data_IF_209378278510
#
_entry.id   IF_209378278510
#
_cell.length_a   1.000
_cell.length_b   1.000
_cell.length_c   1.000
_cell.angle_alpha   90.00
_cell.angle_beta   90.00
_cell.angle_gamma   90.00
#
_symmetry.space_group_name_H-M   'P 1'
#
loop_
_entity.id
_entity.type
_entity.pdbx_description
1 polymer ?
#
# COMPACT_ATOMS: atom_id res chain seq x y z
N UNK A 1 22.66 39.30 -24.13
CA UNK A 1 22.64 38.34 -23.44
C UNK A 1 21.36 38.25 -22.91
N UNK A 2 20.38 38.38 -24.17
CA UNK A 2 18.75 38.51 -24.40
C UNK A 2 18.53 37.04 -25.72
N UNK A 3 19.33 36.85 -26.87
CA UNK A 3 19.51 35.82 -27.46
C UNK A 3 19.70 34.24 -26.86
N UNK A 4 20.41 34.18 -26.07
CA UNK A 4 20.84 32.77 -25.10
C UNK A 4 19.37 32.46 -24.43
N UNK A 5 18.57 33.46 -23.89
CA UNK A 5 17.55 32.84 -23.15
C UNK A 5 16.24 32.48 -23.60
N UNK A 6 16.04 32.67 -25.19
CA UNK A 6 15.12 32.44 -25.90
C UNK A 6 15.39 31.13 -26.75
N UNK A 7 16.81 30.42 -26.64
CA UNK A 7 17.21 29.39 -27.11
C UNK A 7 16.99 28.10 -26.56
N UNK A 8 16.95 28.31 -24.81
CA UNK A 8 17.21 27.69 -23.54
C UNK A 8 15.24 27.31 -23.48
N UNK A 9 14.57 28.69 -23.79
CA UNK A 9 13.01 28.43 -23.48
C UNK A 9 12.42 27.50 -24.68
N UNK A 10 12.78 27.73 -26.39
CA UNK A 10 12.75 26.62 -26.61
C UNK A 10 12.77 25.25 -26.93
N UNK A 11 14.08 25.07 -26.24
CA UNK A 11 14.44 23.46 -25.84
C UNK A 11 13.35 22.91 -24.87
N UNK A 12 12.90 24.08 -23.91
CA UNK A 12 12.13 23.29 -22.79
C UNK A 12 10.51 23.47 -23.64
N UNK A 13 10.24 23.47 -24.51
CA UNK A 13 9.21 23.53 -25.09
C UNK A 13 9.16 22.19 -26.20
N UNK A 14 9.82 22.11 -26.34
CA UNK A 14 9.86 20.34 -27.23
C UNK A 14 10.05 19.94 -26.88
N UNK A 15 9.73 19.49 -25.90
CA UNK A 15 8.98 17.95 -24.83
C UNK A 15 7.70 17.79 -24.89
N UNK A 16 7.02 18.91 -25.68
CA UNK A 16 5.56 18.31 -25.06
C UNK A 16 4.61 17.95 -26.18
N UNK A 17 5.33 17.21 -27.19
CA UNK A 17 4.71 16.77 -28.83
C UNK A 17 5.02 15.16 -29.33
N UNK A 18 5.30 14.64 -27.87
CA UNK A 18 5.32 13.33 -28.33
C UNK A 18 4.74 12.77 -27.53
N UNK A 19 3.06 12.31 -28.09
CA UNK A 19 2.18 11.53 -27.32
C UNK A 19 3.11 10.13 -27.41
N UNK A 20 3.70 9.90 -26.07
CA UNK A 20 4.20 7.98 -26.57
C UNK A 20 2.40 7.31 -26.06
N UNK A 21 2.57 6.10 -26.66
CA UNK A 21 1.33 5.01 -26.39
C UNK A 21 1.18 4.49 -24.75
N UNK A 22 1.60 5.66 -24.11
CA UNK A 22 1.78 5.14 -22.89
C UNK A 22 0.69 5.41 -21.95
N UNK A 23 0.30 4.43 -20.32
CA UNK A 23 -0.13 4.91 -19.36
C UNK A 23 0.38 6.40 -18.66
N UNK A 24 -0.20 7.48 -18.74
CA UNK A 24 0.81 8.65 -17.95
C UNK A 24 0.65 8.19 -16.68
N UNK A 25 -0.05 6.95 -15.82
CA UNK A 25 0.00 6.57 -14.62
C UNK A 25 1.11 5.71 -14.65
N UNK A 26 1.57 5.05 -15.76
CA UNK A 26 2.31 3.73 -15.60
C UNK A 26 3.81 4.13 -16.85
N UNK A 27 4.66 5.10 -16.09
CA UNK A 27 5.36 5.71 -17.16
C UNK A 27 6.98 4.56 -16.99
N UNK A 28 6.94 3.74 -16.03
CA UNK A 28 7.97 2.80 -16.15
C UNK A 28 7.37 1.11 -16.38
N UNK A 29 6.09 1.00 -17.13
CA UNK A 29 6.06 0.20 -17.25
C UNK A 29 6.61 -1.43 -18.20
N UNK A 30 7.62 -0.89 -19.26
CA UNK A 30 8.77 -2.32 -19.30
C UNK A 30 9.24 -2.57 -18.27
N UNK A 31 9.87 -1.52 -17.53
CA UNK A 31 10.98 -1.90 -15.97
C UNK A 31 9.57 -2.65 -15.30
N UNK A 32 8.73 -2.03 -15.05
CA UNK A 32 7.36 -2.81 -13.74
C UNK A 32 7.33 -4.41 -14.25
N UNK A 33 6.90 -4.37 -15.79
CA UNK A 33 6.60 -5.78 -15.89
C UNK A 33 7.71 -6.45 -15.39
N UNK A 34 8.64 -6.25 -15.60
CA UNK A 34 10.21 -7.30 -15.71
C UNK A 34 10.03 -7.41 -14.21
N UNK A 35 9.71 -6.48 -13.31
CA UNK A 35 9.90 -6.73 -11.83
C UNK A 35 8.99 -6.94 -11.02
N UNK A 36 7.31 -7.25 -11.68
CA UNK A 36 6.27 -7.79 -11.57
C UNK A 36 6.64 -9.47 -12.07
N UNK A 37 7.29 -9.99 -12.89
CA UNK A 37 7.72 -10.95 -13.52
C UNK A 37 8.25 -11.57 -12.01
N UNK A 38 9.40 -10.80 -12.06
CA UNK A 38 10.37 -11.04 -10.75
C UNK A 38 9.30 -11.58 -9.55
N UNK A 39 8.89 -10.53 -8.82
CA UNK A 39 7.88 -10.84 -7.92
C UNK A 39 7.09 -12.29 -8.30
N UNK A 40 6.54 -12.49 -9.16
CA UNK A 40 5.41 -13.74 -9.86
C UNK A 40 6.41 -15.13 -9.42
N UNK A 41 7.89 -14.73 -9.62
CA UNK A 41 8.59 -15.90 -9.21
C UNK A 41 9.06 -16.19 -8.00
N UNK A 42 9.27 -14.86 -7.17
CA UNK A 42 9.55 -15.04 -6.21
C UNK A 42 8.24 -15.59 -5.14
N UNK A 43 6.96 -15.13 -5.67
CA UNK A 43 5.89 -15.87 -5.01
C UNK A 43 6.13 -17.23 -5.30
N UNK A 44 6.11 -17.73 -6.57
CA UNK A 44 5.39 -19.30 -6.55
C UNK A 44 6.53 -19.97 -6.17
N UNK A 45 8.17 -19.87 -5.87
CA UNK A 45 9.43 -20.54 -5.41
C UNK A 45 9.05 -20.06 -3.71
N UNK A 46 8.88 -18.98 -3.48
CA UNK A 46 8.87 -18.64 -1.77
C UNK A 46 7.94 -18.60 -0.91
N UNK A 47 7.35 -17.79 -1.49
CA UNK A 47 6.64 -16.98 -0.82
C UNK A 47 4.80 -17.97 -0.41
N UNK A 48 4.07 -18.11 -2.00
CA UNK A 48 3.68 -19.39 -1.76
C UNK A 48 3.52 -20.92 -1.03
N UNK A 49 4.64 -21.28 -1.47
CA UNK A 49 5.12 -22.64 -0.22
C UNK A 49 4.92 -22.44 0.99
N UNK A 50 5.76 -21.22 1.38
CA UNK A 50 5.88 -20.82 3.12
C UNK A 50 4.09 -20.40 3.45
N UNK A 51 3.29 -19.78 2.64
CA UNK A 51 2.14 -19.77 3.22
C UNK A 51 1.17 -21.08 3.16
N UNK A 52 1.15 -21.87 1.88
CA UNK A 52 0.84 -23.11 2.20
C UNK A 52 1.46 -23.83 3.42
N UNK A 53 2.21 -24.03 3.97
CA UNK A 53 3.07 -24.85 5.03
C UNK A 53 2.45 -24.16 5.87
N UNK A 54 2.61 -22.65 6.16
CA UNK A 54 1.87 -22.19 7.45
C UNK A 54 0.52 -22.48 7.57
N UNK A 55 -0.24 -22.26 6.58
CA UNK A 55 -1.96 -22.90 6.62
C UNK A 55 -1.55 -24.23 7.25
N UNK A 56 -0.92 -25.27 7.08
CA UNK A 56 -1.39 -26.68 6.88
C UNK A 56 -0.84 -26.80 8.38
N UNK A 57 0.25 -26.01 8.77
CA UNK A 57 1.01 -26.06 10.03
C UNK A 57 0.24 -25.62 11.37
N UNK A 58 -0.30 -24.43 11.20
CA UNK A 58 -1.33 -23.83 12.10
C UNK A 58 -2.71 -23.65 11.82
N UNK A 59 -3.59 -24.24 13.03
CA UNK A 59 -4.76 -24.25 12.83
C UNK A 59 -5.32 -22.63 12.84
N UNK A 60 -6.48 -22.64 12.45
CA UNK A 60 -7.30 -21.33 12.21
C UNK A 60 -7.36 -20.35 12.93
N UNK A 61 -7.46 -20.75 14.31
CA UNK A 61 -7.59 -20.01 15.42
C UNK A 61 -6.72 -19.21 15.66
N UNK A 62 -5.35 -19.91 15.59
CA UNK A 62 -3.66 -19.69 15.95
C UNK A 62 -3.80 -18.25 14.94
N UNK A 63 -4.11 -18.97 14.00
CA UNK A 63 -3.45 -18.02 12.74
C UNK A 63 -4.46 -16.40 12.83
N UNK A 64 -5.66 -16.53 12.90
CA UNK A 64 -6.34 -15.43 13.23
C UNK A 64 -5.54 -14.38 14.15
N UNK A 65 -5.42 -15.22 15.30
CA UNK A 65 -4.57 -14.48 16.87
C UNK A 65 -3.31 -14.15 16.07
N UNK A 66 -2.53 -14.53 15.29
CA UNK A 66 -1.35 -13.84 14.74
C UNK A 66 -1.32 -12.72 13.98
N UNK A 67 -2.82 -12.98 12.90
CA UNK A 67 -3.23 -11.86 12.24
C UNK A 67 -3.35 -10.65 12.78
N UNK A 68 -4.11 -11.18 14.12
CA UNK A 68 -4.95 -9.68 14.83
C UNK A 68 -3.54 -9.34 15.61
N UNK A 69 -2.73 -9.88 16.12
CA UNK A 69 -1.43 -9.50 17.01
C UNK A 69 -0.48 -8.53 15.57
N UNK A 70 -0.47 -8.68 14.58
CA UNK A 70 0.30 -8.19 13.54
C UNK A 70 -0.44 -6.77 12.83
N UNK A 71 -1.48 -6.85 12.80
CA UNK A 71 -2.56 -6.04 12.93
C UNK A 71 -2.66 -4.97 14.07
N UNK A 72 -2.63 -5.31 15.20
CA UNK A 72 -2.82 -4.22 16.23
C UNK A 72 -1.34 -3.51 16.66
N UNK A 73 -0.44 -4.19 16.14
CA UNK A 73 0.85 -3.50 16.03
C UNK A 73 1.18 -2.27 15.15
N UNK A 74 0.18 -2.07 13.86
CA UNK A 74 0.00 -1.34 13.06
C UNK A 74 -0.69 -0.54 12.97
N UNK A 75 -1.48 -0.40 14.50
CA UNK A 75 -2.44 0.44 14.94
C UNK A 75 -1.75 1.76 15.06
N UNK A 76 -0.38 1.58 15.61
CA UNK A 76 0.28 2.84 15.73
C UNK A 76 0.86 3.69 15.16
N UNK A 77 0.76 3.26 13.65
CA UNK A 77 0.96 3.86 12.50
C UNK A 77 -0.53 4.54 12.04
N UNK A 78 -1.27 4.00 12.32
CA UNK A 78 -2.90 3.98 11.75
C UNK A 78 -3.24 5.62 12.70
N UNK A 79 -2.79 5.55 14.41
CA UNK A 79 -3.74 6.65 15.04
C UNK A 79 -2.56 7.64 14.82
N UNK A 80 -1.11 7.94 14.64
CA UNK A 80 -0.18 8.59 14.02
C UNK A 80 -0.87 9.45 13.00
N UNK A 81 -1.05 8.61 11.31
CA UNK A 81 -1.68 9.14 10.41
C UNK A 81 -3.00 9.80 10.55
N UNK A 82 -3.90 8.93 11.50
CA UNK A 82 -5.15 10.14 11.83
C UNK A 82 -5.04 11.44 12.42
N UNK A 83 -4.08 11.54 12.90
CA UNK A 83 -3.89 12.79 13.76
C UNK A 83 -3.29 13.80 12.90
N UNK A 84 -2.29 13.04 12.15
CA UNK A 84 -2.05 14.03 11.11
C UNK A 84 -2.91 14.52 10.07
N UNK A 85 -3.30 13.57 9.48
CA UNK A 85 -5.02 13.90 8.58
C UNK A 85 -5.87 14.44 9.35
N UNK A 86 -5.96 15.39 10.79
CA UNK A 86 -6.83 16.30 11.62
C UNK A 86 -7.96 15.20 11.40
N UNK A 87 -8.03 14.04 11.54
CA UNK A 87 -9.12 12.67 11.89
C UNK A 87 -9.44 12.04 13.15
N UNK A 88 -9.50 13.54 14.05
CA UNK A 88 -9.39 12.89 15.44
C UNK A 88 -10.66 12.37 16.35
N UNK A 89 -11.46 12.24 15.81
CA UNK A 89 -12.88 11.46 16.07
C UNK A 89 -12.14 9.93 15.94
N UNK A 90 -11.56 9.57 14.64
CA UNK A 90 -11.17 8.17 14.35
C UNK A 90 -9.75 7.99 14.93
N UNK A 91 -8.94 8.85 15.17
CA UNK A 91 -7.57 8.55 16.47
C UNK A 91 -8.11 7.98 17.15
N UNK A 92 -9.37 8.57 18.11
CA UNK A 92 -9.72 8.29 19.44
C UNK A 92 -10.49 6.97 19.18
N UNK A 93 -10.87 6.14 18.38
CA UNK A 93 -11.60 5.26 18.09
C UNK A 93 -10.61 4.33 18.21
N UNK A 94 -9.31 4.80 17.15
CA UNK A 94 -8.52 3.29 16.26
C UNK A 94 -7.25 3.16 18.39
N UNK A 95 -7.31 4.73 18.72
CA UNK A 95 -6.95 4.45 19.87
C UNK A 95 -7.20 3.42 21.09
N UNK A 96 -8.94 3.46 20.85
CA UNK A 96 -9.91 2.73 21.85
C UNK A 96 -9.43 1.20 21.20
N UNK A 97 -9.37 0.81 20.14
CA UNK A 97 -9.18 -0.32 19.55
C UNK A 97 -8.38 -1.04 20.04
N UNK A 98 -6.74 -0.39 20.01
CA UNK A 98 -5.54 -0.54 20.12
C UNK A 98 -5.35 -1.12 21.77
N UNK A 99 -6.19 -0.26 22.22
CA UNK A 99 -5.90 -0.22 24.35
C UNK A 99 -6.34 -1.53 24.28
N UNK A 100 -7.94 -1.54 23.55
CA UNK A 100 -8.33 -2.83 23.90
C UNK A 100 -8.14 -4.25 23.87
N UNK A 101 -7.40 -4.12 22.38
CA UNK A 101 -6.78 -5.63 22.19
C UNK A 101 -6.08 -5.75 22.70
N UNK A 102 -4.66 -4.57 22.78
CA UNK A 102 -3.99 -4.67 23.90
C UNK A 102 -3.39 -5.52 25.09
N UNK A 103 -5.02 -4.78 25.77
CA UNK A 103 -4.96 -4.58 27.41
C UNK A 103 -6.30 -6.09 27.45
N UNK A 104 -7.01 -6.13 27.09
CA UNK A 104 -8.54 -7.69 27.00
C UNK A 104 -8.04 -8.09 26.13
N UNK A 105 -7.28 -8.16 24.73
CA UNK A 105 -7.10 -9.12 23.51
C UNK A 105 -5.41 -10.04 23.46
N UNK A 106 -5.22 -9.87 25.39
CA UNK A 106 -4.04 -10.42 25.19
C UNK A 106 -2.17 -10.18 23.88
N UNK A 107 -2.51 -8.91 24.16
CA UNK A 107 -1.51 -8.48 23.20
C UNK A 107 -2.01 -7.88 21.73
N UNK A 108 -3.23 -8.21 21.67
CA UNK A 108 -4.01 -7.91 20.29
C UNK A 108 -3.92 -9.09 19.42
N UNK A 109 -3.67 -10.40 20.40
CA UNK A 109 -4.01 -11.63 19.80
C UNK A 109 -5.55 -11.90 19.71
N UNK A 110 -6.14 -11.52 20.56
CA UNK A 110 -7.55 -11.47 20.43
C UNK A 110 -8.23 -10.25 19.72
N UNK A 111 -9.62 -10.06 19.28
CA UNK A 111 -10.12 -8.62 19.01
C UNK A 111 -11.14 -8.06 19.27
N UNK A 112 -11.13 -8.38 21.26
CA UNK A 112 -12.75 -7.65 21.61
C UNK A 112 -12.89 -6.15 20.95
N UNK A 113 -12.53 -5.45 20.44
CA UNK A 113 -12.46 -3.94 19.93
C UNK A 113 -13.80 -4.38 18.72
N UNK A 114 -13.49 -5.45 18.17
CA UNK A 114 -14.65 -5.48 16.91
C UNK A 114 -15.91 -5.91 17.96
N UNK A 115 -15.71 -6.54 18.89
CA UNK A 115 -17.54 -7.34 19.68
C UNK A 115 -18.30 -6.01 19.84
N UNK A 116 -17.29 -5.49 20.08
CA UNK A 116 -17.92 -3.86 20.68
C UNK A 116 -18.69 -2.66 19.78
N UNK A 117 -17.95 -2.71 18.30
CA UNK A 117 -18.50 -2.24 17.11
C UNK A 117 -17.16 -0.94 16.86
N UNK A 118 -16.12 -1.22 17.08
CA UNK A 118 -14.93 -0.65 16.76
C UNK A 118 -14.15 -1.16 15.70
N UNK A 119 -14.89 -0.85 14.48
CA UNK A 119 -14.53 -1.12 13.27
C UNK A 119 -12.83 -1.53 12.82
N UNK A 120 -12.43 -2.13 12.19
CA UNK A 120 -10.68 -2.08 11.77
C UNK A 120 -10.64 -0.91 10.66
N UNK A 121 -9.59 0.05 10.94
CA UNK A 121 -8.96 1.26 10.15
C UNK A 121 -7.50 0.95 9.44
N UNK A 122 -7.59 1.34 8.69
CA UNK A 122 -5.86 1.80 7.77
C UNK A 122 -5.74 2.42 7.13
N UNK A 123 -4.70 3.68 7.95
CA UNK A 123 -4.19 4.96 7.92
C UNK A 123 -2.85 4.48 7.41
N UNK A 124 -2.23 5.56 6.26
CA UNK A 124 -0.65 5.09 6.24
C UNK A 124 -0.53 6.58 5.30
N UNK A 125 1.42 6.94 5.74
CA UNK A 125 1.55 8.43 5.68
C UNK A 125 1.70 8.93 3.90
N UNK A 126 1.66 7.60 3.06
CA UNK A 126 1.03 7.53 1.80
C UNK A 126 -0.75 8.11 1.65
N UNK A 127 -1.23 8.17 2.40
CA UNK A 127 -2.97 8.32 2.82
C UNK A 127 -2.82 9.83 3.48
N UNK A 128 -1.86 9.97 4.31
CA UNK A 128 -1.64 11.53 4.80
C UNK A 128 -1.65 12.63 3.39
N UNK A 129 0.00 12.25 2.99
CA UNK A 129 0.47 13.04 1.85
C UNK A 129 -0.73 13.63 1.00
N UNK A 130 -1.62 12.55 0.56
CA UNK A 130 -2.74 12.18 -0.83
C UNK A 130 -4.11 13.61 -0.15
N UNK A 131 -4.22 13.18 1.35
CA UNK A 131 -5.43 14.24 1.88
C UNK A 131 -4.83 15.53 1.92
N UNK A 132 -3.46 15.77 1.85
CA UNK A 132 -3.07 17.29 2.18
C UNK A 132 -2.71 17.46 0.68
N UNK A 133 -3.10 16.87 -0.48
CA UNK A 133 -2.66 17.37 -2.07
C UNK A 133 -1.91 16.82 -2.67
N UNK A 134 -1.03 15.94 -2.07
CA UNK A 134 0.07 15.45 -2.43
C UNK A 134 0.13 14.36 -3.65
N UNK A 135 -0.23 14.87 -4.96
CA UNK A 135 -0.73 13.82 -6.00
C UNK A 135 -0.16 12.50 -5.96
N UNK A 136 -0.61 11.65 -6.12
CA UNK A 136 -0.78 9.93 -6.14
C UNK A 136 1.16 9.97 -6.84
N UNK A 137 1.19 10.60 -8.04
CA UNK A 137 2.76 10.48 -9.02
C UNK A 137 2.61 8.99 -9.95
N UNK A 138 3.43 8.42 -10.31
CA UNK A 138 3.68 7.50 -11.28
C UNK A 138 3.76 6.20 -10.35
N UNK A 139 2.99 5.25 -10.95
CA UNK A 139 3.00 3.98 -10.44
C UNK A 139 4.32 3.49 -10.56
N UNK A 140 4.62 2.56 -9.42
CA UNK A 140 6.18 1.82 -9.44
C UNK A 140 5.60 0.55 -9.15
N UNK A 141 6.41 -0.86 -10.03
CA UNK A 141 6.46 -1.85 -9.18
C UNK A 141 7.78 -1.97 -8.42
N UNK A 142 7.78 -2.31 -7.17
CA UNK A 142 8.91 -2.33 -6.55
C UNK A 142 9.21 -4.17 -6.46
N UNK A 143 10.89 -4.81 -6.43
CA UNK A 143 11.43 -5.40 -6.07
C UNK A 143 10.83 -6.05 -4.48
N UNK A 144 9.95 -7.49 -4.43
CA UNK A 144 9.78 -8.02 -3.09
C UNK A 144 8.21 -7.53 -2.21
N UNK A 145 8.25 -5.67 -2.47
CA UNK A 145 7.10 -5.36 -2.20
C UNK A 145 5.84 -5.43 -2.48
N UNK A 146 6.02 -5.34 -4.44
CA UNK A 146 4.63 -5.27 -5.13
C UNK A 146 4.71 -3.45 -5.52
N UNK A 147 3.26 -3.58 -6.09
CA UNK A 147 2.66 -2.36 -6.25
C UNK A 147 3.04 -0.86 -5.23
N UNK A 148 3.37 0.24 -5.72
CA UNK A 148 3.22 1.15 -5.34
C UNK A 148 3.32 2.51 -5.72
N UNK A 149 3.48 3.87 -5.14
CA UNK A 149 3.34 4.85 -6.44
C UNK A 149 4.58 6.09 -5.76
N UNK A 150 4.95 6.78 -6.30
CA UNK A 150 5.88 7.96 -5.66
C UNK A 150 5.63 8.27 -4.53
N UNK A 151 4.09 8.79 -4.34
CA UNK A 151 3.69 9.34 -3.01
C UNK A 151 3.68 8.17 -1.87
N UNK A 152 3.62 6.97 -2.09
CA UNK A 152 3.15 5.80 -1.20
C UNK A 152 4.95 5.17 -1.13
N UNK A 153 5.52 4.84 -1.90
CA UNK A 153 6.88 4.93 -1.78
C UNK A 153 7.50 5.67 -0.26
N UNK A 154 7.36 7.06 -0.36
CA UNK A 154 8.43 8.17 0.26
C UNK A 154 7.08 8.21 1.36
N UNK A 155 5.51 7.54 1.50
CA UNK A 155 4.91 7.48 2.80
C UNK A 155 5.23 6.32 3.18
N UNK A 156 5.46 5.12 2.84
CA UNK A 156 5.29 3.70 3.16
C UNK A 156 6.36 3.78 3.82
N UNK A 157 7.88 4.51 3.20
CA UNK A 157 9.54 3.56 3.21
C UNK A 157 9.62 5.04 4.31
N UNK A 158 9.08 6.34 4.09
CA UNK A 158 10.21 7.53 4.95
C UNK A 158 9.52 7.59 5.83
N UNK A 159 7.94 8.01 5.59
CA UNK A 159 6.88 8.74 6.67
C UNK A 159 7.12 7.86 7.56
N UNK A 160 6.35 6.39 7.68
CA UNK A 160 5.46 5.29 8.55
C UNK A 160 7.25 4.74 9.21
N UNK A 161 8.32 4.91 8.32
CA UNK A 161 9.13 4.15 9.30
C UNK A 161 9.30 4.31 10.78
N UNK A 162 9.19 5.80 11.20
CA UNK A 162 9.31 6.47 12.05
C UNK A 162 8.07 6.04 13.19
N UNK A 163 7.41 4.97 12.86
CA UNK A 163 5.61 5.19 13.26
C UNK A 163 6.03 3.30 13.65
N UNK A 164 6.96 2.82 13.02
CA UNK A 164 7.78 1.23 13.69
C UNK A 164 7.94 1.12 14.63
N UNK A 165 6.98 0.65 15.83
CA UNK A 165 7.54 0.39 17.40
C UNK A 165 8.70 -0.57 17.13
N UNK A 166 8.93 -1.44 16.01
CA UNK A 166 9.89 -2.59 16.44
C UNK A 166 11.31 -1.65 16.02
N UNK A 167 11.26 -0.42 15.87
CA UNK A 167 12.61 0.19 15.53
C UNK A 167 12.91 1.16 16.80
N UNK A 168 12.06 0.81 17.93
CA UNK A 168 12.29 1.79 19.48
C UNK A 168 12.46 0.29 20.67
N UNK A 169 12.29 -0.76 20.15
CA UNK A 169 12.28 -2.32 20.57
C UNK A 169 13.53 -2.42 21.05
N UNK A 170 14.71 -2.14 20.67
CA UNK A 170 15.64 -2.62 20.20
C UNK A 170 16.09 -4.23 20.38
N UNK A 171 15.71 -4.34 18.70
CA UNK A 171 15.20 -5.77 18.54
C UNK A 171 17.14 -6.34 18.11
N UNK A 172 17.32 -7.41 17.67
CA UNK A 172 18.20 -7.83 17.11
C UNK A 172 17.75 -8.10 15.69
N UNK A 173 18.66 -7.61 14.38
CA UNK A 173 17.85 -7.78 13.17
C UNK A 173 17.05 -9.35 12.63
N UNK A 174 17.72 -9.93 13.65
CA UNK A 174 17.33 -11.11 13.23
C UNK A 174 15.58 -11.33 13.55
N UNK A 175 15.08 -10.64 14.96
CA UNK A 175 13.68 -10.69 15.12
C UNK A 175 12.85 -9.32 13.87
N UNK A 176 13.72 -8.47 13.82
CA UNK A 176 12.82 -7.65 12.58
C UNK A 176 12.61 -8.42 11.44
N UNK A 177 13.86 -9.28 11.16
CA UNK A 177 13.65 -10.20 9.48
C UNK A 177 12.71 -10.91 9.66
N UNK A 178 12.25 -11.75 11.30
CA UNK A 178 11.91 -12.62 11.46
C UNK A 178 10.08 -11.99 11.67
N UNK A 179 9.83 -10.70 11.91
CA UNK A 179 8.64 -10.40 11.49
C UNK A 179 8.61 -10.33 10.66
N UNK A 180 9.03 -9.47 9.80
CA UNK A 180 8.84 -9.25 8.35
C UNK A 180 8.37 -10.26 7.20
N UNK A 181 9.21 -11.60 8.12
CA UNK A 181 8.94 -12.84 7.43
C UNK A 181 7.38 -13.71 7.34
N UNK A 182 7.32 -13.57 8.85
CA UNK A 182 5.74 -13.59 9.59
C UNK A 182 5.19 -12.85 8.95
N UNK A 183 4.76 -11.65 8.85
CA UNK A 183 3.69 -10.68 8.07
C UNK A 183 3.59 -10.98 6.69
N UNK A 184 4.71 -11.19 5.94
CA UNK A 184 4.71 -11.63 4.34
C UNK A 184 3.91 -13.03 4.52
N UNK A 185 4.30 -13.83 4.97
CA UNK A 185 3.61 -15.36 4.96
C UNK A 185 2.38 -14.98 5.83
N UNK A 186 1.81 -14.29 6.67
CA UNK A 186 0.54 -14.39 7.14
C UNK A 186 -0.54 -13.59 5.90
N UNK A 187 0.11 -12.55 5.70
CA UNK A 187 -0.54 -11.45 4.33
C UNK A 187 -0.73 -12.33 3.13
N UNK A 188 0.26 -13.11 2.90
CA UNK A 188 0.16 -14.14 1.38
C UNK A 188 -1.12 -15.06 2.10
N UNK A 189 -1.05 -15.31 2.91
CA UNK A 189 -1.83 -16.88 2.91
C UNK A 189 -3.47 -16.21 3.28
N UNK A 190 -3.96 -15.51 3.51
CA UNK A 190 -4.79 -14.83 2.84
C UNK A 190 -5.40 -14.66 1.69
N UNK A 191 -4.23 -14.83 1.05
CA UNK A 191 -4.58 -14.80 -0.79
C UNK A 191 -4.78 -16.40 -1.54
N UNK A 192 -4.55 -17.00 -1.02
CA UNK A 192 -4.11 -18.26 -1.12
C UNK A 192 -5.72 -19.04 -2.21
N UNK A 193 -6.70 -18.73 -1.35
CA UNK A 193 -7.78 -18.88 -2.28
C UNK A 193 -8.64 -17.84 -3.13
N UNK A 194 -7.67 -16.43 -3.49
CA UNK A 194 -7.96 -15.72 -4.44
C UNK A 194 -7.06 -15.89 -5.74
N UNK A 195 -5.98 -16.72 -5.93
CA UNK A 195 -5.54 -16.64 -6.97
C UNK A 195 -5.83 -16.45 -8.59
N UNK A 196 -6.54 -17.64 -8.25
CA UNK A 196 -7.70 -18.50 -10.06
C UNK A 196 -7.98 -16.39 -10.48
N UNK A 197 -8.43 -15.53 -9.73
CA UNK A 197 -9.01 -14.29 -9.90
C UNK A 197 -7.98 -13.58 -10.68
N UNK A 198 -6.43 -13.34 -10.63
CA UNK A 198 -5.20 -13.34 -11.21
C UNK A 198 -4.71 -14.44 -12.71
N UNK A 199 -4.95 -15.59 -11.89
CA UNK A 199 -5.19 -16.28 -13.30
C UNK A 199 -5.61 -16.04 -14.39
N UNK A 200 -6.74 -16.13 -14.47
CA UNK A 200 -7.78 -15.84 -15.40
C UNK A 200 -7.69 -14.45 -16.43
N UNK A 201 -7.10 -13.43 -15.91
CA UNK A 201 -6.80 -12.09 -16.68
C UNK A 201 -5.64 -12.72 -17.92
N UNK A 202 -6.17 -11.87 -18.58
CA UNK A 202 -5.39 -11.62 -20.14
C UNK A 202 -4.20 -11.09 -19.80
N UNK A 203 -4.34 -9.80 -18.87
CA UNK A 203 -3.09 -9.42 -18.31
C UNK A 203 -3.05 -8.93 -16.80
N UNK A 204 -2.09 -9.78 -16.20
CA UNK A 204 -2.81 -9.46 -14.97
C UNK A 204 -1.29 -8.52 -14.23
N UNK A 205 -0.86 -8.14 -14.76
CA UNK A 205 -0.14 -7.23 -14.57
C UNK A 205 -1.05 -5.43 -14.45
N UNK A 206 -1.70 -5.33 -15.54
CA UNK A 206 -2.89 -4.26 -15.91
C UNK A 206 -3.67 -4.64 -14.56
N UNK A 207 -4.23 -5.62 -14.17
CA UNK A 207 -5.05 -6.40 -13.35
C UNK A 207 -4.64 -5.61 -11.69
N UNK A 208 -3.75 -6.29 -12.02
CA UNK A 208 -3.06 -5.77 -10.49
C UNK A 208 -2.91 -4.06 -10.39
N UNK A 209 -2.49 -3.46 -11.77
CA UNK A 209 -1.72 -1.85 -11.76
C UNK A 209 -2.89 -1.40 -11.01
N UNK A 210 -4.49 -1.42 -11.82
CA UNK A 210 -5.69 -0.99 -12.02
C UNK A 210 -5.76 -0.86 -10.66
N UNK A 211 -6.34 -2.15 -9.41
CA UNK A 211 -6.57 -2.60 -8.50
C UNK A 211 -5.88 -1.38 -7.65
N UNK A 212 -5.01 -1.46 -7.64
CA UNK A 212 -4.13 -0.81 -6.52
C UNK A 212 -4.29 0.56 -6.69
N UNK A 213 -3.86 1.14 -7.89
CA UNK A 213 -4.46 2.69 -7.75
C UNK A 213 -5.92 2.93 -7.52
N UNK A 214 -7.15 2.08 -8.05
CA UNK A 214 -8.08 2.57 -7.84
C UNK A 214 -8.35 1.95 -6.04
N UNK A 215 -7.66 1.03 -5.65
CA UNK A 215 -7.59 1.06 -3.88
C UNK A 215 -6.79 2.29 -3.16
N UNK A 216 -5.78 2.47 -4.14
CA UNK A 216 -5.25 4.04 -3.13
C UNK A 216 -5.51 5.37 -3.20
N UNK A 217 -6.84 5.32 -4.21
CA UNK A 217 -7.87 6.06 -4.13
C UNK A 217 -8.68 6.45 -3.24
N UNK A 218 -9.20 5.30 -3.68
CA UNK A 218 -10.29 5.20 -2.79
C UNK A 218 -9.99 5.49 -1.26
N UNK A 219 -8.69 4.74 -0.86
CA UNK A 219 -8.50 5.04 0.76
C UNK A 219 -8.08 6.33 1.20
N UNK A 220 -6.80 7.31 0.13
CA UNK A 220 -7.27 8.89 0.66
C UNK A 220 -8.53 9.62 0.60
N UNK A 221 -9.92 8.93 0.03
CA UNK A 221 -11.12 9.81 0.16
C UNK A 221 -11.63 8.74 0.54
N UNK A 222 -11.09 7.83 1.98
CA UNK A 222 -12.22 7.41 2.76
C UNK A 222 -13.05 6.85 2.50
N UNK A 223 -13.20 5.80 0.88
CA UNK A 223 -13.95 5.41 0.27
C UNK A 223 -15.07 6.66 -0.85
N UNK A 224 -14.83 7.51 -0.49
CA UNK A 224 -15.80 8.32 -1.35
C UNK A 224 -14.63 9.25 -2.00
N UNK A 225 -13.94 8.43 -3.01
CA UNK A 225 -12.98 9.33 -4.31
C UNK A 225 -14.08 10.38 -5.29
N UNK A 226 -13.46 11.14 -5.41
CA UNK A 226 -14.30 11.79 -6.34
C UNK A 226 -14.29 11.39 -7.53
N UNK A 227 -15.56 11.35 -8.45
CA UNK A 227 -15.44 10.85 -10.05
C UNK A 227 -14.61 11.10 -10.84
N UNK A 228 -14.20 10.21 -11.70
CA UNK A 228 -12.86 10.27 -12.59
C UNK A 228 -13.40 11.22 -13.45
N UNK A 229 -12.37 12.61 -13.66
CA UNK A 229 -12.80 13.33 -14.37
C UNK A 229 -12.15 12.91 -15.81
N UNK A 230 -13.03 12.69 -16.53
CA UNK A 230 -12.96 12.11 -18.58
C UNK A 230 -12.22 13.41 -18.69
N UNK A 231 -10.93 13.56 -18.52
CA UNK A 231 -10.04 14.54 -19.07
C UNK A 231 -10.18 13.90 -21.02
N UNK A 232 -10.76 13.32 -21.69
CA UNK A 232 -10.66 13.20 -22.88
C UNK A 232 -11.50 13.83 -24.04
N UNK A 233 -12.72 14.53 -23.42
CA UNK A 233 -13.53 15.16 -24.51
C UNK A 233 -13.40 16.54 -24.72
N UNK A 234 -12.79 17.36 -24.42
CA UNK A 234 -12.07 18.64 -24.85
C UNK A 234 -11.55 18.77 -25.79
N UNK A 235 -10.98 18.17 -26.89
CA UNK A 235 -10.24 18.77 -27.82
C UNK A 235 -10.59 18.24 -29.86
N UNK A 236 -11.82 17.98 -29.61
CA UNK A 236 -12.77 17.72 -31.25
C UNK A 236 -13.87 19.00 -31.33
N UNK A 237 -13.81 20.37 -31.12
CA UNK A 237 -14.15 21.24 -31.51
C UNK A 237 -13.25 22.96 -31.29
N UNK A 238 -12.89 22.98 -32.53
CA UNK A 238 -11.88 23.69 -33.07
C UNK A 238 -11.54 24.00 -34.47
#
# INVERSE_FOLDING_TARGET
MRIQLIAVAGLLLAGCAHSPSYDPQDPLEPLNRKVYAFNMKVDRYVAKPLAETYVAATPPEVRTGIHNFLDNLVYIRVIANDLLQAKFKQAGLDTTRFLMNTTFGLAGFLDPATMVGLERNNEDFGQTLGRWGVGQGWYLMLPFLGPSTNRDLVGNNVGDYFTNPLLYADLHDRVELGYQGVRLVDARSGLLGSESLLEQQLDPYVFVRGLYLQRRQNLVYDGNPPPEDDFDDEDDNG
#
